data_IF_124107363064
#
_entry.id   IF_124107363064
#
_cell.length_a   1.000
_cell.length_b   1.000
_cell.length_c   1.000
_cell.angle_alpha   90.00
_cell.angle_beta   90.00
_cell.angle_gamma   90.00
#
_symmetry.space_group_name_H-M   'P 1'
#
loop_
_entity.id
_entity.type
_entity.pdbx_description
1 polymer ?
#
# COMPACT_ATOMS: atom_id res chain seq x y z
N UNK A 1 14.61 -25.13 103.15
CA UNK A 1 15.38 -25.06 102.58
C UNK A 1 16.82 -24.62 102.11
N UNK A 2 18.01 -24.87 102.97
CA UNK A 2 18.72 -24.17 103.31
C UNK A 2 19.03 -23.81 101.35
N UNK A 3 19.68 -22.59 101.35
CA UNK A 3 21.55 -22.20 100.79
C UNK A 3 21.50 -20.97 100.18
N UNK A 4 22.68 -20.66 101.36
CA UNK A 4 23.29 -19.11 101.12
C UNK A 4 24.50 -20.11 100.04
N UNK A 5 25.54 -18.65 99.78
CA UNK A 5 25.61 -17.84 99.16
C UNK A 5 26.90 -17.45 97.98
N UNK A 6 26.80 -16.24 98.09
CA UNK A 6 28.14 -15.29 96.88
C UNK A 6 28.25 -15.49 95.46
N UNK A 7 28.27 -14.50 94.53
CA UNK A 7 29.45 -13.75 94.70
C UNK A 7 28.89 -12.49 93.79
N UNK A 8 29.72 -11.49 94.21
CA UNK A 8 30.32 -9.76 92.82
C UNK A 8 30.51 -10.26 91.92
N UNK A 9 30.57 -10.03 90.83
CA UNK A 9 31.08 -9.03 89.78
C UNK A 9 30.48 -7.75 89.07
N UNK A 10 31.51 -6.98 89.57
CA UNK A 10 31.43 -5.52 88.68
C UNK A 10 31.14 -6.00 87.25
N UNK A 11 30.15 -5.87 86.75
CA UNK A 11 30.34 -5.76 85.03
C UNK A 11 29.98 -4.30 84.63
N UNK A 12 31.24 -3.28 84.25
CA UNK A 12 31.16 -2.51 83.75
C UNK A 12 30.59 -2.79 82.26
N UNK A 13 29.83 -1.82 82.16
CA UNK A 13 28.90 -2.15 80.81
C UNK A 13 30.22 -0.36 80.25
N UNK A 14 30.48 -1.28 78.85
CA UNK A 14 30.87 -0.03 78.01
C UNK A 14 30.06 0.55 77.45
N UNK A 15 30.14 1.56 77.67
CA UNK A 15 29.36 2.64 76.86
C UNK A 15 29.68 2.21 75.34
N UNK A 16 28.69 1.67 74.21
CA UNK A 16 29.06 1.48 72.66
C UNK A 16 28.60 2.85 72.27
N UNK A 17 30.13 3.52 71.96
CA UNK A 17 29.78 4.88 70.98
C UNK A 17 28.96 4.01 69.65
N UNK A 18 27.89 4.92 69.37
CA UNK A 18 27.52 4.96 68.32
C UNK A 18 28.10 5.85 67.52
N UNK A 19 29.60 5.76 66.97
CA UNK A 19 29.69 6.39 65.87
C UNK A 19 28.76 6.94 64.53
N UNK A 20 28.15 7.82 64.81
CA UNK A 20 27.79 8.60 63.44
C UNK A 20 28.78 8.02 62.55
N UNK A 21 28.40 7.66 61.51
CA UNK A 21 29.14 7.61 60.16
C UNK A 21 28.77 9.13 59.25
N UNK A 22 29.38 9.78 59.54
CA UNK A 22 29.18 11.02 58.61
C UNK A 22 29.03 10.58 57.10
N UNK A 23 28.57 11.27 56.42
CA UNK A 23 28.03 10.41 55.12
C UNK A 23 29.29 11.46 54.39
N UNK A 24 29.95 10.42 53.38
CA UNK A 24 31.04 11.55 52.42
C UNK A 24 30.82 12.59 52.34
N UNK A 25 31.21 13.63 51.66
CA UNK A 25 30.81 14.70 50.93
C UNK A 25 30.58 14.19 49.74
N UNK A 26 29.11 14.10 49.25
CA UNK A 26 29.46 14.13 47.67
C UNK A 26 29.85 15.08 46.76
N UNK A 27 30.88 15.10 45.74
CA UNK A 27 30.98 16.06 45.45
C UNK A 27 30.08 16.54 44.68
N UNK A 28 29.33 17.76 44.94
CA UNK A 28 27.99 18.60 43.97
C UNK A 28 29.68 19.39 42.85
N UNK A 29 28.49 18.58 41.72
CA UNK A 29 29.05 18.97 40.06
C UNK A 29 28.93 20.44 40.41
N UNK A 30 29.75 21.00 39.49
CA UNK A 30 29.78 22.07 39.00
C UNK A 30 28.51 22.80 38.27
N UNK A 31 27.84 24.35 38.46
CA UNK A 31 27.18 24.78 37.18
C UNK A 31 27.61 24.48 35.92
N UNK A 32 29.11 24.85 35.27
CA UNK A 32 29.07 24.36 34.37
C UNK A 32 29.61 23.02 33.94
N UNK A 33 29.74 22.02 34.83
CA UNK A 33 30.16 20.88 34.36
C UNK A 33 28.28 20.03 34.20
N UNK A 34 27.48 20.23 35.23
CA UNK A 34 26.01 20.07 34.68
C UNK A 34 25.39 20.61 33.38
N UNK A 35 26.00 21.87 32.84
CA UNK A 35 25.94 22.27 32.08
C UNK A 35 26.08 21.37 30.86
N UNK A 36 27.70 21.20 30.44
CA UNK A 36 28.41 20.25 29.68
C UNK A 36 27.51 18.67 29.41
N UNK A 37 27.31 17.87 30.89
CA UNK A 37 26.14 16.64 30.70
C UNK A 37 25.57 17.37 30.27
N UNK A 38 24.51 17.91 30.80
CA UNK A 38 23.28 18.30 30.00
C UNK A 38 23.22 18.25 28.49
N UNK A 39 23.83 18.96 27.97
CA UNK A 39 24.34 19.23 26.52
C UNK A 39 24.74 17.51 25.83
N UNK A 40 25.97 17.06 26.52
CA UNK A 40 26.00 15.72 26.15
C UNK A 40 24.96 14.96 25.92
N UNK A 41 24.22 15.10 26.95
CA UNK A 41 22.75 14.05 27.00
C UNK A 41 21.63 14.51 25.95
N UNK A 42 21.43 15.42 25.14
CA UNK A 42 20.64 15.92 23.86
C UNK A 42 21.07 15.60 23.58
N UNK A 43 22.21 16.02 22.59
CA UNK A 43 23.60 15.05 21.40
C UNK A 43 23.21 13.57 21.82
N UNK A 44 23.14 12.74 22.71
CA UNK A 44 23.54 11.84 22.08
C UNK A 44 21.87 10.89 22.24
N UNK A 45 20.74 11.98 23.06
CA UNK A 45 19.67 11.74 22.88
C UNK A 45 19.31 11.88 21.13
N UNK A 46 19.24 13.03 20.32
CA UNK A 46 19.21 13.19 19.41
C UNK A 46 19.68 12.40 18.47
N UNK A 47 21.05 12.13 18.66
CA UNK A 47 21.69 10.91 17.80
C UNK A 47 20.99 9.25 17.47
N UNK A 48 20.72 8.59 19.01
CA UNK A 48 19.85 7.57 19.39
C UNK A 48 18.60 7.79 18.60
N UNK A 49 17.70 8.08 18.48
CA UNK A 49 16.58 9.04 18.43
C UNK A 49 16.57 9.21 16.86
N UNK A 50 17.51 9.84 16.21
CA UNK A 50 17.72 9.65 14.54
C UNK A 50 18.15 8.07 13.86
N UNK A 51 19.39 7.91 14.69
CA UNK A 51 19.81 6.53 14.36
C UNK A 51 18.86 5.16 14.65
N UNK A 52 18.01 5.27 15.42
CA UNK A 52 16.73 4.26 15.60
C UNK A 52 15.46 4.72 15.04
N UNK A 53 15.09 5.87 14.44
CA UNK A 53 14.13 6.74 13.64
C UNK A 53 14.51 5.73 12.01
N UNK A 54 15.57 5.94 11.83
CA UNK A 54 16.27 5.44 10.55
C UNK A 54 16.47 4.17 10.45
N UNK A 55 16.45 3.62 11.65
CA UNK A 55 16.70 2.05 11.50
C UNK A 55 15.53 1.43 10.36
N UNK A 56 15.30 1.75 9.31
CA UNK A 56 14.57 1.31 8.74
C UNK A 56 13.94 -0.17 8.39
N UNK A 57 12.85 -0.74 8.13
CA UNK A 57 12.48 -2.17 7.91
C UNK A 57 13.22 -3.41 7.67
N UNK A 58 13.14 -4.59 8.34
CA UNK A 58 14.03 -5.25 8.00
C UNK A 58 14.21 -5.78 6.58
N UNK A 59 15.42 -6.01 6.45
CA UNK A 59 16.28 -6.25 4.91
C UNK A 59 15.41 -7.93 4.79
N UNK A 60 14.78 -7.54 3.77
CA UNK A 60 14.32 -9.27 3.50
C UNK A 60 15.85 -9.65 2.71
N UNK A 61 16.38 -10.76 3.01
CA UNK A 61 17.41 -11.27 1.91
C UNK A 61 17.15 -12.32 0.96
N UNK A 62 17.24 -12.23 -0.52
CA UNK A 62 16.41 -12.84 -1.39
C UNK A 62 17.01 -14.24 -1.28
N UNK A 63 16.44 -15.28 -1.01
CA UNK A 63 17.50 -16.74 -0.64
C UNK A 63 18.25 -16.81 -2.21
N UNK A 64 17.87 -16.76 -3.47
CA UNK A 64 18.59 -16.51 -4.68
C UNK A 64 19.53 -16.12 -5.00
N UNK A 65 19.65 -15.39 -4.19
CA UNK A 65 20.78 -13.74 -5.26
C UNK A 65 21.32 -12.99 -3.75
N UNK A 66 21.77 -13.62 -2.49
CA UNK A 66 21.96 -12.68 -1.56
C UNK A 66 21.87 -11.15 -1.97
N UNK A 67 20.82 -10.67 -2.05
CA UNK A 67 20.52 -9.19 -2.50
C UNK A 67 19.44 -8.91 -1.90
N UNK A 68 19.81 -7.71 -0.90
CA UNK A 68 19.29 -7.24 -0.40
C UNK A 68 17.72 -6.69 -0.78
N UNK A 69 16.60 -7.31 -0.69
CA UNK A 69 15.18 -6.57 -1.03
C UNK A 69 14.83 -5.59 -0.07
N UNK A 70 14.47 -4.20 -0.67
CA UNK A 70 13.78 -3.20 -0.04
C UNK A 70 12.29 -3.35 0.48
N UNK A 71 11.77 -3.66 1.45
CA UNK A 71 10.62 -4.14 1.78
C UNK A 71 9.46 -2.92 1.50
N UNK A 72 8.41 -3.19 0.43
CA UNK A 72 7.26 -2.13 0.60
C UNK A 72 6.18 -2.34 1.56
N UNK A 73 5.59 -1.72 1.86
CA UNK A 73 4.28 -2.18 2.67
C UNK A 73 3.29 -1.45 1.98
N UNK A 74 2.43 -2.24 1.95
CA UNK A 74 1.23 -2.09 0.83
C UNK A 74 0.00 -2.11 2.26
N UNK A 75 -1.09 -1.12 1.62
CA UNK A 75 -2.34 -1.48 2.23
C UNK A 75 -3.23 -1.97 1.92
N UNK A 76 -4.75 -2.55 2.80
CA UNK A 76 -5.49 -3.54 2.38
C UNK A 76 -6.09 -3.25 0.62
N UNK A 77 -6.13 -1.80 0.57
CA UNK A 77 -6.90 -1.21 -0.77
C UNK A 77 -5.83 -1.19 -2.24
N UNK A 78 -4.70 -1.73 -1.48
CA UNK A 78 -3.60 -1.23 -2.20
C UNK A 78 -3.64 -2.38 -3.74
N UNK A 79 -3.22 -2.04 -5.15
CA UNK A 79 -2.79 -2.66 -6.17
C UNK A 79 -1.23 -2.11 -6.99
N UNK A 80 -1.12 -2.84 -7.93
CA UNK A 80 -0.33 -2.16 -8.61
C UNK A 80 -0.65 -1.14 -9.61
N UNK A 81 -1.89 -1.78 -9.79
CA UNK A 81 -2.86 -0.98 -10.39
C UNK A 81 -3.84 -0.47 -10.26
N UNK A 82 -4.00 0.93 -9.76
CA UNK A 82 -4.79 1.66 -9.15
C UNK A 82 -6.22 2.17 -9.65
N UNK A 83 -5.87 2.21 -10.64
CA UNK A 83 -7.02 2.33 -11.86
C UNK A 83 -6.93 2.36 -13.25
N UNK A 84 -7.35 2.40 -14.01
CA UNK A 84 -7.24 2.52 -15.83
C UNK A 84 -6.26 3.75 -15.96
N UNK A 85 -7.22 4.88 -15.39
CA UNK A 85 -6.59 6.61 -15.93
C UNK A 85 -5.06 6.78 -14.76
N UNK A 86 -5.19 6.25 -14.16
CA UNK A 86 -3.27 6.57 -13.14
C UNK A 86 -2.69 5.98 -13.74
N UNK A 87 -2.44 4.30 -14.44
CA UNK A 87 -1.39 3.97 -14.69
C UNK A 87 -0.92 4.83 -16.20
N UNK A 88 -1.95 5.67 -16.66
CA UNK A 88 -1.44 6.57 -18.01
C UNK A 88 -2.18 5.66 -19.36
N UNK A 89 -2.00 6.52 -20.60
CA UNK A 89 -2.90 5.62 -21.61
C UNK A 89 -1.62 4.15 -21.92
N UNK A 90 -2.15 3.35 -22.26
CA UNK A 90 -1.64 1.91 -22.39
C UNK A 90 -1.05 1.41 -21.24
N UNK A 91 -1.07 1.94 -20.01
CA UNK A 91 -0.35 1.30 -18.87
C UNK A 91 1.14 1.83 -19.02
N UNK A 92 1.62 2.90 -19.25
CA UNK A 92 2.97 3.57 -19.42
C UNK A 92 3.67 3.24 -17.77
N UNK A 93 2.83 4.19 -17.12
CA UNK A 93 3.38 4.53 -15.50
C UNK A 93 3.09 3.13 -14.75
N UNK A 94 2.42 2.61 -14.98
CA UNK A 94 2.70 0.79 -14.25
C UNK A 94 2.93 0.20 -14.36
N UNK A 95 3.45 -0.30 -15.84
CA UNK A 95 4.45 -0.90 -16.35
C UNK A 95 5.96 -0.84 -16.22
N UNK A 96 7.05 -1.82 -15.86
CA UNK A 96 8.23 -1.59 -16.11
C UNK A 96 8.59 -0.70 -17.50
N UNK A 97 9.60 0.12 -17.74
CA UNK A 97 10.44 0.34 -18.85
C UNK A 97 11.19 -0.74 -19.34
N UNK A 98 11.23 -0.69 -21.20
CA UNK A 98 12.06 -1.32 -21.98
C UNK A 98 13.55 -1.42 -21.27
N UNK A 99 13.78 -0.44 -20.75
CA UNK A 99 15.02 0.22 -19.54
C UNK A 99 15.67 -0.91 -18.62
N UNK A 100 14.25 -1.16 -18.10
CA UNK A 100 14.44 -2.14 -16.81
C UNK A 100 14.53 -1.22 -15.30
N UNK A 101 14.59 0.14 -15.78
CA UNK A 101 14.98 1.08 -14.31
C UNK A 101 14.00 1.40 -13.71
N UNK A 102 12.55 0.77 -13.78
CA UNK A 102 11.52 1.10 -12.26
C UNK A 102 11.42 0.02 -12.14
N UNK A 103 11.70 -0.04 -10.72
CA UNK A 103 11.24 -1.42 -9.47
C UNK A 103 12.09 -2.41 -9.69
N UNK A 104 12.78 -3.21 -8.85
CA UNK A 104 13.12 -4.36 -9.03
C UNK A 104 12.53 -5.96 -9.32
N UNK A 105 12.26 -6.13 -10.53
CA UNK A 105 11.46 -7.17 -10.81
C UNK A 105 10.75 -8.60 -9.67
N UNK A 106 11.78 -8.11 -8.44
CA UNK A 106 11.25 -9.05 -7.77
C UNK A 106 11.54 -7.94 -6.27
N UNK A 107 10.70 -8.07 -5.23
CA UNK A 107 10.23 -7.00 -4.22
C UNK A 107 9.97 -7.27 -2.77
N UNK A 108 10.25 -7.08 -1.81
CA UNK A 108 9.79 -7.40 -0.52
C UNK A 108 8.78 -6.81 -0.08
N UNK A 109 7.87 -7.51 0.53
CA UNK A 109 6.64 -6.74 0.74
C UNK A 109 6.13 -7.12 2.15
N UNK A 110 5.00 -5.94 2.36
CA UNK A 110 4.79 -6.32 4.30
C UNK A 110 3.18 -5.99 4.16
N UNK A 111 2.12 -6.85 4.37
CA UNK A 111 0.62 -6.38 4.58
C UNK A 111 0.38 -6.19 5.76
N UNK A 112 -1.28 -5.50 6.30
CA UNK A 112 -1.51 -5.66 7.60
C UNK A 112 -1.71 -6.98 7.63
N UNK A 113 -2.76 -7.00 9.03
CA UNK A 113 -3.72 -8.11 9.21
C UNK A 113 -5.45 -8.10 8.43
N UNK A 114 -5.91 -8.60 8.54
CA UNK A 114 -7.17 -8.18 8.21
C UNK A 114 -7.39 -8.12 6.80
N UNK A 115 -7.07 -8.37 5.59
CA UNK A 115 -7.02 -7.48 4.33
C UNK A 115 -8.45 -8.64 3.61
N UNK A 116 -8.69 -9.39 3.49
CA UNK A 116 -9.82 -9.83 2.90
C UNK A 116 -10.70 -9.73 3.96
N UNK A 117 -11.37 -9.68 5.06
CA UNK A 117 -11.84 -9.53 6.18
C UNK A 117 -12.24 -8.27 6.34
N UNK A 118 -11.45 -6.93 6.63
CA UNK A 118 -11.94 -5.45 6.73
C UNK A 118 -12.07 -5.26 5.08
N UNK A 119 -11.76 -5.84 3.97
CA UNK A 119 -11.76 -5.27 2.77
C UNK A 119 -12.83 -4.56 2.54
N UNK A 120 -12.65 -2.60 2.43
CA UNK A 120 -13.64 -1.89 2.20
C UNK A 120 -14.25 -2.37 1.60
N UNK A 121 -15.84 -2.23 1.93
CA UNK A 121 -17.21 -2.72 0.92
C UNK A 121 -17.62 -1.71 -0.06
N UNK A 122 -17.72 -0.27 0.54
CA UNK A 122 -17.95 1.06 -0.49
C UNK A 122 -16.62 1.20 -1.06
N UNK A 123 -16.93 1.38 -2.55
CA UNK A 123 -16.46 1.93 -4.05
C UNK A 123 -17.09 1.91 -4.95
N UNK A 124 -16.68 2.34 -5.98
CA UNK A 124 -16.61 2.10 -7.26
C UNK A 124 -16.91 0.86 -7.97
N UNK A 125 -17.90 0.51 -8.79
CA UNK A 125 -17.73 -1.05 -9.60
C UNK A 125 -16.16 -1.38 -10.09
N UNK A 126 -15.42 -2.38 -9.57
CA UNK A 126 -14.22 -2.86 -10.58
C UNK A 126 -14.26 -3.44 -11.94
N UNK A 127 -14.00 -2.99 -12.85
CA UNK A 127 -14.33 -3.56 -14.27
C UNK A 127 -13.53 -4.89 -14.27
N UNK A 128 -14.13 -5.76 -14.73
CA UNK A 128 -13.48 -7.30 -15.09
C UNK A 128 -14.04 -7.89 -16.53
N UNK A 129 -13.36 -7.46 -17.75
CA UNK A 129 -13.90 -8.28 -18.74
C UNK A 129 -15.28 -7.33 -18.89
N UNK A 130 -16.21 -8.19 -18.90
CA UNK A 130 -17.75 -8.23 -19.28
C UNK A 130 -18.45 -7.40 -18.29
N UNK A 131 -18.28 -7.58 -17.11
CA UNK A 131 -18.25 -7.55 -16.21
C UNK A 131 -17.93 -6.22 -14.99
N UNK A 132 -18.99 -6.01 -14.24
CA UNK A 132 -18.63 -4.67 -13.07
C UNK A 132 -18.59 -5.50 -12.01
N UNK A 133 -18.02 -5.66 -11.04
CA UNK A 133 -17.70 -6.52 -9.62
C UNK A 133 -17.64 -5.43 -8.82
N UNK A 134 -18.54 -5.28 -7.66
CA UNK A 134 -18.99 -4.43 -6.37
C UNK A 134 -18.26 -5.35 -5.41
N UNK A 135 -18.05 -6.47 -5.18
CA UNK A 135 -17.41 -7.27 -4.13
C UNK A 135 -16.51 -6.73 -4.22
N UNK A 136 -15.74 -7.30 -2.59
CA UNK A 136 -14.35 -6.63 -2.26
C UNK A 136 -14.04 -8.05 -1.15
N UNK A 137 -12.64 -8.41 -1.12
CA UNK A 137 -11.50 -7.87 -1.74
C UNK A 137 -12.02 -8.37 -3.18
N UNK A 138 -11.23 -7.60 -4.08
CA UNK A 138 -11.07 -7.61 -5.91
C UNK A 138 -9.97 -8.92 -5.96
N UNK A 139 -9.79 -9.90 -6.25
CA UNK A 139 -8.83 -10.85 -6.77
C UNK A 139 -8.85 -11.87 -8.01
N UNK A 140 -8.13 -11.43 -8.88
CA UNK A 140 -8.48 -11.40 -10.67
C UNK A 140 -7.14 -12.34 -11.04
N UNK A 141 -6.93 -13.52 -11.09
CA UNK A 141 -6.22 -14.69 -11.26
C UNK A 141 -5.37 -16.05 -10.15
N UNK A 142 -4.83 -15.77 -10.27
CA UNK A 142 -3.94 -17.16 -9.58
C UNK A 142 -3.52 -17.93 -10.28
N UNK A 143 -2.45 -18.91 -9.95
CA UNK A 143 -1.01 -18.26 -9.51
C UNK A 143 -0.59 -16.72 -10.43
N UNK A 144 -0.93 -16.90 -11.37
CA UNK A 144 -0.62 -15.23 -12.08
C UNK A 144 -1.50 -14.29 -11.40
N UNK A 145 -1.31 -13.15 -10.71
CA UNK A 145 -2.61 -12.32 -11.09
C UNK A 145 -2.54 -11.20 -11.70
N UNK A 146 -4.08 -10.49 -11.82
CA UNK A 146 -3.93 -9.42 -12.72
C UNK A 146 -3.58 -8.41 -11.74
N UNK A 147 -2.87 -6.88 -12.49
CA UNK A 147 -1.99 -5.96 -11.27
C UNK A 147 -2.84 -5.13 -10.77
N UNK A 148 -4.19 -5.18 -10.73
CA UNK A 148 -5.23 -4.89 -10.17
C UNK A 148 -5.94 -5.16 -9.48
N UNK A 149 -5.41 -6.16 -9.08
CA UNK A 149 -6.16 -7.30 -7.91
C UNK A 149 -5.59 -6.69 -6.61
N UNK A 150 -6.27 -6.44 -5.56
CA UNK A 150 -6.32 -6.17 -4.01
C UNK A 150 -4.83 -7.40 -3.74
N UNK A 151 -4.15 -6.47 -3.66
CA UNK A 151 -2.67 -7.02 -3.80
C UNK A 151 -2.35 -7.89 -2.39
N UNK A 152 -2.43 -7.70 -1.13
CA UNK A 152 -2.85 -8.11 -0.01
C UNK A 152 -3.91 -9.36 0.31
N UNK A 153 -4.92 -9.35 -0.36
CA UNK A 153 -5.87 -10.36 -0.72
C UNK A 153 -5.35 -11.52 -1.69
N UNK A 154 -4.18 -11.24 -2.71
CA UNK A 154 -4.19 -12.11 -3.36
C UNK A 154 -3.08 -12.88 -3.04
N UNK A 155 -2.20 -12.18 -1.80
CA UNK A 155 -1.23 -12.72 -1.38
C UNK A 155 -1.81 -13.55 -0.24
N UNK A 156 -3.23 -13.96 0.53
CA UNK A 156 -3.77 -14.83 1.12
C UNK A 156 -4.21 -15.60 0.23
N UNK A 157 -4.68 -15.44 -0.88
CA UNK A 157 -5.41 -16.47 -1.98
C UNK A 157 -3.79 -17.17 -2.36
N UNK A 158 -2.75 -16.56 -2.58
CA UNK A 158 -2.07 -17.43 -2.97
C UNK A 158 -1.12 -18.15 -1.86
N UNK A 159 -1.62 -18.25 -0.44
CA UNK A 159 -1.38 -18.51 0.56
C UNK A 159 -0.05 -18.61 1.18
N UNK A 160 0.45 -17.49 0.43
CA UNK A 160 1.55 -16.75 1.39
C UNK A 160 1.97 -16.34 2.82
N UNK A 161 0.45 -15.45 2.68
CA UNK A 161 -0.17 -14.89 4.01
C UNK A 161 -1.41 -15.60 4.40
N UNK A 162 -1.64 -15.72 6.17
CA UNK A 162 -2.93 -15.73 6.65
C UNK A 162 -3.15 -14.32 7.10
N UNK A 163 -4.85 -14.37 6.61
CA UNK A 163 -5.65 -12.85 6.78
C UNK A 163 -5.07 -12.58 8.28
N UNK A 164 -5.85 -13.50 9.14
CA UNK A 164 -5.56 -12.86 10.85
C UNK A 164 -4.27 -12.18 11.15
N UNK A 165 -3.40 -12.60 10.69
CA UNK A 165 -1.81 -12.57 11.07
C UNK A 165 -1.02 -11.37 10.26
N UNK A 166 -1.56 -11.20 8.83
CA UNK A 166 -0.72 -10.54 7.84
C UNK A 166 0.51 -11.15 7.65
N UNK A 167 1.33 -10.08 7.16
CA UNK A 167 3.07 -10.63 6.72
C UNK A 167 3.56 -9.96 6.26
N UNK A 168 4.75 -10.76 5.67
CA UNK A 168 5.55 -10.60 4.77
C UNK A 168 5.85 -11.44 3.96
N UNK A 169 6.20 -11.47 2.51
CA UNK A 169 6.53 -12.18 1.77
C UNK A 169 7.31 -11.77 0.37
N UNK A 170 7.22 -12.26 -0.73
CA UNK A 170 8.32 -11.72 -2.02
C UNK A 170 7.47 -12.18 -2.94
N UNK A 171 6.95 -10.28 -3.62
CA UNK A 171 6.71 -10.72 -5.02
C UNK A 171 7.29 -10.49 -6.18
N UNK A 172 7.19 -10.96 -7.23
CA UNK A 172 7.80 -11.19 -8.45
C UNK A 172 6.77 -10.37 -9.83
N UNK A 173 6.61 -8.86 -10.21
CA UNK A 173 6.16 -8.30 -10.98
C UNK A 173 6.37 -8.74 -12.46
N UNK A 174 5.47 -8.77 -13.22
CA UNK A 174 5.91 -9.73 -14.78
C UNK A 174 4.98 -8.85 -15.94
N UNK A 175 5.28 -9.05 -17.02
CA UNK A 175 4.83 -8.59 -18.12
C UNK A 175 3.47 -9.04 -18.26
N UNK A 176 2.75 -8.78 -19.20
CA UNK A 176 1.63 -8.45 -19.97
C UNK A 176 1.33 -10.25 -19.87
N UNK A 177 -0.07 -10.92 -19.94
CA UNK A 177 -0.48 -12.04 -19.63
C UNK A 177 -2.11 -11.77 -20.33
N UNK A 178 -2.42 -12.86 -21.24
CA UNK A 178 -4.04 -12.64 -21.65
C UNK A 178 -4.83 -13.54 -20.95
N UNK A 179 -4.71 -14.31 -19.69
CA UNK A 179 -5.56 -15.40 -19.49
C UNK A 179 -5.27 -15.63 -17.59
N UNK A 180 -6.38 -15.42 -17.14
CA UNK A 180 -6.77 -15.01 -15.50
C UNK A 180 -7.59 -16.77 -15.50
N UNK A 181 -7.09 -17.52 -14.71
CA UNK A 181 -7.85 -18.81 -14.41
C UNK A 181 -8.16 -18.13 -12.98
N UNK A 182 -9.59 -18.24 -12.38
CA UNK A 182 -10.14 -18.17 -10.86
C UNK A 182 -10.18 -19.17 -10.45
N UNK A 183 -10.35 -19.02 -8.57
CA UNK A 183 -10.50 -20.39 -7.97
C UNK A 183 -10.91 -19.92 -6.07
N UNK A 184 -11.00 -20.51 -5.57
CA UNK A 184 -11.55 -20.33 -3.83
C UNK A 184 -10.13 -21.05 -3.20
N UNK A 185 -8.99 -20.14 -2.91
CA UNK A 185 -8.12 -21.33 -1.87
C UNK A 185 -7.90 -19.90 -0.61
N UNK A 186 -7.98 -20.62 0.22
CA UNK A 186 -7.54 -20.04 1.58
C UNK A 186 -8.68 -19.18 2.14
N UNK A 187 -9.62 -19.69 1.66
CA UNK A 187 -10.89 -18.58 1.81
C UNK A 187 -11.19 -17.46 1.12
N UNK A 188 -10.61 -17.29 -0.13
CA UNK A 188 -10.60 -15.88 -0.78
C UNK A 188 -11.00 -16.51 -2.51
N UNK A 189 -12.16 -16.01 -2.98
CA UNK A 189 -12.09 -15.71 -4.01
C UNK A 189 -11.57 -15.19 -5.42
N UNK A 190 -11.10 -15.74 -6.53
CA UNK A 190 -10.32 -15.44 -7.17
C UNK A 190 -11.05 -15.13 -8.68
N UNK A 191 -11.28 -14.02 -9.39
CA UNK A 191 -11.90 -13.97 -10.79
C UNK A 191 -11.24 -14.67 -11.83
N UNK A 192 -12.01 -15.60 -12.86
CA UNK A 192 -11.99 -16.13 -13.83
C UNK A 192 -12.03 -14.88 -14.81
N UNK A 193 -11.26 -14.51 -15.87
CA UNK A 193 -11.01 -14.04 -17.01
C UNK A 193 -10.35 -14.00 -17.86
N UNK A 194 -10.65 -14.10 -19.02
CA UNK A 194 -9.78 -14.39 -20.83
C UNK A 194 -9.50 -12.52 -21.24
N UNK A 195 -8.49 -11.94 -21.13
CA UNK A 195 -8.47 -10.59 -21.13
C UNK A 195 -6.93 -10.24 -21.09
N UNK A 196 -6.22 -9.81 -22.10
CA UNK A 196 -5.21 -9.04 -21.76
C UNK A 196 -4.86 -8.26 -20.73
N UNK A 197 -3.87 -7.93 -20.15
CA UNK A 197 -3.21 -7.56 -19.30
C UNK A 197 -2.08 -6.59 -18.95
N UNK A 198 -1.65 -5.74 -19.42
CA UNK A 198 -0.62 -5.68 -19.55
C UNK A 198 0.72 -5.51 -18.14
N UNK A 199 0.13 -5.74 -16.74
CA UNK A 199 1.00 -6.03 -15.94
C UNK A 199 0.39 -7.15 -14.97
N UNK A 200 0.62 -8.20 -14.78
CA UNK A 200 0.72 -9.09 -13.77
C UNK A 200 1.92 -9.06 -12.63
N UNK A 201 1.37 -9.53 -11.73
CA UNK A 201 2.99 -10.51 -10.57
C UNK A 201 2.05 -12.00 -10.06
N UNK A 202 3.23 -12.34 -9.23
CA UNK A 202 2.81 -13.90 -8.96
C UNK A 202 3.94 -14.03 -7.56
N UNK A 203 3.56 -14.93 -6.52
CA UNK A 203 4.45 -15.07 -5.66
C UNK A 203 5.33 -16.10 -5.57
N UNK A 204 6.58 -16.38 -5.95
CA UNK A 204 7.33 -17.62 -6.08
C UNK A 204 7.62 -18.37 -4.94
N UNK A 205 7.05 -19.26 -5.06
CA UNK A 205 7.43 -20.70 -4.64
C UNK A 205 9.15 -21.05 -3.64
N UNK A 206 10.02 -20.07 -4.51
CA UNK A 206 11.73 -20.38 -3.55
C UNK A 206 11.40 -19.51 -2.13
N UNK A 207 10.65 -19.49 -2.06
CA UNK A 207 10.90 -18.37 -0.54
C UNK A 207 10.01 -19.24 0.26
N UNK A 208 9.96 -20.02 0.83
CA UNK A 208 9.39 -20.60 1.61
C UNK A 208 9.53 -20.48 3.19
N UNK A 209 10.60 -20.06 3.84
CA UNK A 209 11.24 -19.40 4.56
C UNK A 209 10.77 -18.36 5.43
N UNK A 210 10.56 -17.26 3.96
CA UNK A 210 9.67 -15.56 4.28
C UNK A 210 8.03 -16.03 4.15
N UNK A 211 7.37 -17.09 3.91
CA UNK A 211 5.97 -16.99 3.68
C UNK A 211 5.17 -16.81 5.34
N UNK A 212 4.55 -15.42 5.18
CA UNK A 212 3.69 -15.27 6.31
C UNK A 212 5.06 -14.67 7.55
N UNK A 213 6.00 -14.95 7.46
CA UNK A 213 6.79 -14.24 8.99
C UNK A 213 8.20 -13.24 8.32
N UNK A 214 6.85 -11.80 8.76
CA UNK A 214 8.19 -11.29 8.61
C UNK A 214 9.67 -11.18 9.75
N UNK A 215 10.50 -11.25 8.99
CA UNK A 215 11.76 -11.58 9.20
C UNK A 215 11.85 -10.35 10.64
N UNK A 216 12.21 -10.85 11.86
CA UNK A 216 12.66 -10.15 13.07
C UNK A 216 13.71 -9.29 12.87
N UNK A 217 13.61 -8.05 11.95
CA UNK A 217 14.59 -7.04 12.43
C UNK A 217 15.20 -6.94 13.69
N UNK A 218 15.58 -6.44 13.62
CA UNK A 218 16.12 -4.95 15.14
C UNK A 218 15.50 -4.15 14.45
N UNK A 219 14.32 -3.90 14.11
CA UNK A 219 13.28 -2.90 13.83
C UNK A 219 13.64 -1.87 15.91
N UNK A 220 14.74 -1.33 16.11
CA UNK A 220 15.26 -0.82 17.09
C UNK A 220 13.86 0.27 17.65
N UNK A 221 13.36 1.00 16.90
CA UNK A 221 12.66 2.08 16.95
C UNK A 221 11.35 1.46 17.96
N UNK A 222 10.88 0.17 18.19
CA UNK A 222 10.37 0.13 19.80
C UNK A 222 10.88 -0.01 20.33
N UNK A 223 11.96 0.27 21.11
CA UNK A 223 12.54 0.69 21.79
C UNK A 223 12.62 2.68 22.13
N UNK A 224 12.48 2.82 21.39
CA UNK A 224 12.42 4.73 21.10
C UNK A 224 11.88 5.49 22.74
N UNK A 225 10.49 4.28 22.90
CA UNK A 225 9.56 5.46 23.90
C UNK A 225 10.27 4.91 25.10
N UNK A 226 11.15 4.01 25.70
CA UNK A 226 11.77 3.61 26.52
C UNK A 226 12.96 4.34 27.13
N UNK A 227 14.44 4.50 26.03
CA UNK A 227 15.32 5.38 25.69
C UNK A 227 14.82 6.75 26.12
N UNK A 228 13.93 7.26 25.40
CA UNK A 228 13.30 8.61 25.44
C UNK A 228 13.01 8.82 26.92
N UNK A 229 12.47 7.79 27.42
CA UNK A 229 11.67 7.95 29.08
C UNK A 229 12.84 8.00 29.79
N UNK A 230 13.89 7.00 29.86
CA UNK A 230 15.07 7.16 30.57
C UNK A 230 16.20 8.02 30.23
N UNK A 231 16.27 8.81 29.48
CA UNK A 231 17.46 9.80 28.94
C UNK A 231 16.48 10.84 29.86
N UNK A 232 15.29 11.51 29.67
CA UNK A 232 14.10 12.11 30.50
C UNK A 232 14.43 12.29 31.66
N UNK A 233 14.50 11.27 32.44
CA UNK A 233 14.72 11.39 33.60
C UNK A 233 16.06 12.09 33.90
N UNK A 234 16.89 11.08 33.03
CA UNK A 234 18.67 11.16 33.66
C UNK A 234 18.75 13.17 33.33
N UNK A 235 18.47 13.26 32.19
CA UNK A 235 18.26 15.11 32.07
C UNK A 235 17.62 15.81 33.29
N UNK A 236 16.67 15.20 33.84
CA UNK A 236 15.45 16.07 34.85
C UNK A 236 16.42 15.69 36.05
N UNK A 237 17.10 14.57 36.46
CA UNK A 237 17.89 14.39 36.98
C UNK A 237 19.31 15.99 37.50
N UNK A 238 20.17 16.11 36.21
CA UNK A 238 20.94 16.88 36.05
C UNK A 238 20.56 17.68 35.86
N UNK A 239 19.54 18.59 35.48
CA UNK A 239 18.80 20.08 35.36
C UNK A 239 18.21 20.89 35.64
N UNK A 240 18.90 21.16 37.02
CA UNK A 240 17.36 22.06 38.07
C UNK A 240 16.55 23.40 36.81
N UNK A 241 17.26 23.84 36.06
CA UNK A 241 16.62 24.87 35.35
C UNK A 241 15.33 24.79 34.81
N UNK A 242 14.33 25.45 35.14
CA UNK A 242 12.64 25.58 33.95
C UNK A 242 12.76 25.21 32.46
N UNK A 243 13.72 26.66 31.99
CA UNK A 243 14.08 26.75 30.50
C UNK A 243 14.18 25.19 29.58
N UNK A 244 15.56 24.57 30.39
CA UNK A 244 16.00 23.63 29.99
C UNK A 244 15.08 22.41 30.01
N UNK A 245 14.64 22.14 30.70
CA UNK A 245 13.32 20.77 30.83
C UNK A 245 12.43 21.54 29.95
N UNK A 246 11.51 22.86 29.54
CA UNK A 246 11.26 23.03 29.01
C UNK A 246 11.17 22.40 27.27
N UNK A 247 12.59 23.03 27.04
CA UNK A 247 13.59 22.73 25.91
C UNK A 247 13.20 21.02 25.43
N UNK A 248 13.53 20.80 26.28
CA UNK A 248 13.88 18.81 26.39
C UNK A 248 12.54 18.28 25.72
N UNK A 249 11.58 18.31 26.79
CA UNK A 249 10.34 18.89 26.39
C UNK A 249 9.75 18.88 25.13
N UNK A 250 9.80 20.34 24.86
CA UNK A 250 9.36 19.96 23.47
C UNK A 250 10.17 19.87 21.86
N UNK A 251 11.42 19.12 22.47
CA UNK A 251 12.10 18.89 21.70
C UNK A 251 11.59 17.42 21.32
N UNK A 252 11.60 16.88 22.49
CA UNK A 252 11.18 14.95 22.17
C UNK A 252 9.66 15.10 21.75
N UNK A 253 8.69 15.97 22.21
CA UNK A 253 7.56 16.03 21.57
C UNK A 253 7.43 16.12 19.91
N UNK A 254 8.35 17.63 19.48
CA UNK A 254 8.21 17.57 17.82
C UNK A 254 8.75 16.51 17.63
N UNK A 255 10.11 15.62 17.78
CA UNK A 255 10.97 14.81 17.10
C UNK A 255 9.57 13.79 16.95
N UNK A 256 9.07 12.87 18.07
CA UNK A 256 7.90 12.16 18.10
C UNK A 256 6.44 12.53 17.47
N UNK A 257 6.15 13.80 16.71
CA UNK A 257 5.25 14.61 16.30
C UNK A 257 5.52 14.11 14.09
N UNK A 258 6.99 14.47 14.29
CA UNK A 258 7.38 14.75 12.71
C UNK A 258 7.32 12.70 12.60
N UNK A 259 7.63 12.12 13.23
CA UNK A 259 7.97 10.40 12.92
C UNK A 259 6.83 9.96 13.08
N UNK A 260 5.88 10.43 13.69
CA UNK A 260 4.37 10.19 13.65
C UNK A 260 3.93 10.55 11.60
N UNK A 261 4.13 11.70 11.93
CA UNK A 261 3.53 12.56 10.51
C UNK A 261 4.22 11.72 9.30
N UNK A 262 5.41 11.52 9.19
CA UNK A 262 6.57 10.71 8.68
C UNK A 262 5.49 9.09 8.18
N UNK A 263 4.99 8.55 9.06
CA UNK A 263 4.24 7.83 8.75
C UNK A 263 3.12 7.87 7.42
N UNK A 264 3.29 7.29 6.68
CA UNK A 264 2.40 7.56 5.36
C UNK A 264 0.99 7.51 5.64
N UNK A 265 -0.03 8.73 6.16
CA UNK A 265 -0.97 9.35 6.36
C UNK A 265 -1.58 8.29 5.75
N UNK A 266 -3.10 7.25 6.41
CA UNK A 266 -4.05 6.78 5.70
C UNK A 266 -4.72 7.39 4.62
N UNK A 267 -4.45 6.69 3.09
CA UNK A 267 -5.27 7.44 1.89
C UNK A 267 -6.14 8.05 2.49
N UNK A 268 -6.12 9.31 2.22
CA UNK A 268 -7.22 10.34 2.24
C UNK A 268 -8.60 9.94 3.65
N UNK A 269 -8.86 10.38 4.35
CA UNK A 269 -9.64 10.57 4.85
C UNK A 269 -11.45 10.29 3.70
N UNK A 270 -12.41 9.34 3.98
CA UNK A 270 -13.08 9.18 3.19
C UNK A 270 -14.13 10.48 3.20
N UNK A 271 -14.35 10.92 1.83
CA UNK A 271 -14.84 12.34 2.32
C UNK A 271 -16.61 11.65 2.10
N UNK A 272 -17.25 11.99 3.32
CA UNK A 272 -18.53 10.84 3.98
C UNK A 272 -19.64 11.10 1.91
N UNK A 273 -19.58 9.81 2.42
CA UNK A 273 -20.46 9.72 1.18
C UNK A 273 -22.33 10.43 1.34
N UNK A 274 -21.96 11.78 0.62
CA UNK A 274 -23.12 12.07 0.65
C UNK A 274 -24.32 11.84 -0.44
N UNK A 275 -25.08 10.93 -0.11
CA UNK A 275 -26.18 10.47 -0.97
C UNK A 275 -27.17 11.25 -1.62
N UNK A 276 -26.06 12.32 -2.45
CA UNK A 276 -26.84 12.75 -3.48
C UNK A 276 -27.31 12.15 -4.51
N UNK A 277 -28.77 12.10 -4.71
CA UNK A 277 -29.56 11.31 -5.53
C UNK A 277 -28.72 11.97 -7.02
N UNK A 278 -27.72 10.93 -6.74
CA UNK A 278 -27.23 11.23 -8.31
C UNK A 278 -28.11 10.91 -9.94
N UNK A 279 -28.15 12.01 -10.64
CA UNK A 279 -28.83 12.13 -11.50
C UNK A 279 -27.90 10.92 -12.51
N UNK A 280 -28.21 9.73 -13.28
CA UNK A 280 -28.20 8.99 -14.12
C UNK A 280 -27.07 9.36 -14.47
N UNK A 281 -25.41 8.87 -14.35
CA UNK A 281 -24.19 9.35 -15.22
C UNK A 281 -24.48 9.21 -16.40
N UNK A 282 -24.59 9.95 -17.77
CA UNK A 282 -24.28 9.81 -18.81
C UNK A 282 -23.15 9.13 -19.26
N UNK A 283 -23.13 8.28 -20.69
CA UNK A 283 -22.22 7.39 -20.97
C UNK A 283 -22.46 8.23 -22.83
N UNK A 284 -21.00 7.65 -23.24
CA UNK A 284 -20.94 8.52 -24.58
C UNK A 284 -22.29 6.93 -25.48
N UNK A 285 -22.74 7.99 -26.94
CA UNK A 285 -23.70 7.30 -27.23
C UNK A 285 -22.61 6.89 -28.71
N UNK A 286 -22.50 6.00 -28.69
CA UNK A 286 -21.42 5.61 -29.89
C UNK A 286 -22.56 4.72 -31.04
N UNK A 287 -21.51 4.98 -31.99
CA UNK A 287 -22.21 4.68 -33.52
C UNK A 287 -21.44 3.24 -33.59
N UNK A 288 -22.38 2.97 -34.59
CA UNK A 288 -21.88 1.45 -35.28
C UNK A 288 -20.38 1.43 -35.51
N UNK A 289 -19.77 0.48 -35.14
CA UNK A 289 -18.34 0.49 -35.30
C UNK A 289 -17.90 -0.04 -37.22
N UNK A 290 -17.25 0.82 -37.71
CA UNK A 290 -16.35 0.16 -38.61
C UNK A 290 -15.55 -1.32 -38.58
N UNK A 291 -15.31 -2.30 -38.98
CA UNK A 291 -14.46 -3.11 -38.68
C UNK A 291 -14.14 -3.60 -39.96
N UNK A 292 -12.75 -3.47 -39.73
CA UNK A 292 -11.82 -4.61 -41.25
C UNK A 292 -11.37 -5.66 -40.61
N UNK A 293 -12.16 -6.73 -40.64
CA UNK A 293 -11.88 -8.44 -40.25
C UNK A 293 -10.98 -8.72 -41.23
N UNK A 294 -9.74 -9.81 -40.38
CA UNK A 294 -9.53 -10.67 -41.51
C UNK A 294 -9.37 -11.42 -42.58
N UNK A 295 -10.83 -11.48 -42.86
CA UNK A 295 -11.22 -12.29 -44.23
C UNK A 295 -10.56 -11.87 -45.35
N UNK A 296 -9.97 -10.93 -45.50
CA UNK A 296 -9.40 -10.60 -46.79
C UNK A 296 -7.84 -10.99 -47.16
N UNK A 297 -7.34 -10.86 -46.36
CA UNK A 297 -5.41 -10.53 -46.48
C UNK A 297 -4.38 -10.92 -45.51
N UNK A 298 -4.48 -11.57 -44.72
CA UNK A 298 -3.50 -12.22 -43.52
C UNK A 298 -3.20 -10.17 -42.80
N UNK A 299 -4.03 -9.38 -42.88
CA UNK A 299 -3.79 -8.21 -42.48
C UNK A 299 -4.30 -8.36 -40.83
N UNK A 300 -3.81 -7.58 -39.95
CA UNK A 300 -4.45 -7.25 -38.87
C UNK A 300 -6.27 -6.33 -38.40
N UNK A 301 -6.61 -7.42 -37.81
CA UNK A 301 -8.07 -6.72 -37.56
C UNK A 301 -8.14 -5.73 -36.93
N UNK A 302 -9.01 -4.67 -37.14
CA UNK A 302 -9.15 -3.60 -36.57
C UNK A 302 -10.44 -3.16 -36.51
N UNK A 303 -11.00 -2.05 -35.61
CA UNK A 303 -11.88 -1.86 -35.29
C UNK A 303 -12.15 -0.22 -35.12
N UNK A 304 -12.51 0.71 -35.38
CA UNK A 304 -13.11 1.93 -35.74
C UNK A 304 -14.34 2.66 -34.86
N UNK A 305 -14.47 2.95 -34.02
CA UNK A 305 -15.58 4.13 -33.25
C UNK A 305 -15.69 5.36 -33.41
N UNK A 306 -16.77 5.68 -33.89
CA UNK A 306 -17.30 7.21 -33.68
C UNK A 306 -18.06 7.36 -33.05
N UNK A 307 -18.53 8.68 -32.83
CA UNK A 307 -19.96 8.96 -31.44
C UNK A 307 -20.60 10.06 -32.38
N UNK A 308 -22.12 9.93 -31.86
CA UNK A 308 -23.04 10.80 -32.22
C UNK A 308 -22.79 11.99 -31.41
N UNK A 309 -22.95 13.63 -32.42
CA UNK A 309 -22.70 14.49 -32.27
C UNK A 309 -24.29 15.20 -32.23
N UNK A 310 -24.58 16.44 -31.17
CA UNK A 310 -23.48 17.04 -30.62
C UNK A 310 -23.23 16.19 -28.95
N UNK A 311 -22.01 16.61 -28.66
CA UNK A 311 -22.02 15.74 -27.07
C UNK A 311 -22.70 16.54 -26.01
N UNK A 312 -23.57 15.89 -25.02
CA UNK A 312 -24.14 16.36 -24.08
C UNK A 312 -23.34 17.51 -23.44
N UNK A 313 -24.00 18.81 -22.90
CA UNK A 313 -23.66 20.02 -22.45
C UNK A 313 -23.22 19.57 -21.23
N UNK A 314 -21.79 20.22 -21.15
CA UNK A 314 -20.46 20.27 -19.83
C UNK A 314 -19.62 19.19 -19.31
N UNK A 315 -19.78 18.24 -20.69
CA UNK A 315 -18.58 17.08 -20.69
C UNK A 315 -17.23 17.41 -21.84
N UNK A 316 -16.30 17.34 -21.43
CA UNK A 316 -15.07 17.69 -22.16
C UNK A 316 -14.69 16.62 -23.13
N UNK A 317 -14.79 15.76 -22.80
CA UNK A 317 -14.39 14.79 -23.70
C UNK A 317 -14.58 13.10 -23.39
N UNK A 318 -13.91 11.97 -24.31
CA UNK A 318 -13.89 10.80 -24.15
C UNK A 318 -13.23 10.32 -23.91
N UNK A 319 -13.40 9.11 -22.56
CA UNK A 319 -12.10 7.86 -22.78
C UNK A 319 -12.06 6.81 -22.86
N UNK A 320 -11.55 5.91 -23.79
CA UNK A 320 -11.70 4.74 -24.45
C UNK A 320 -10.95 3.58 -23.40
N UNK A 321 -11.47 2.72 -22.70
CA UNK A 321 -10.57 1.18 -22.06
C UNK A 321 -10.90 0.26 -23.30
N UNK A 322 -10.00 -0.43 -23.47
CA UNK A 322 -9.70 -1.73 -23.92
C UNK A 322 -8.95 -2.66 -22.92
N UNK A 323 -9.84 -3.97 -22.77
CA UNK A 323 -9.51 -4.62 -22.05
C UNK A 323 -8.73 -4.15 -20.40
N UNK A 324 -9.89 -3.44 -19.73
CA UNK A 324 -9.54 -2.45 -18.42
C UNK A 324 -8.60 -1.73 -18.56
N UNK A 325 -7.97 -1.44 -19.94
CA UNK A 325 -7.09 -0.14 -19.71
C UNK A 325 -7.14 0.65 -20.34
N UNK A 326 -7.05 1.84 -20.26
CA UNK A 326 -7.17 2.89 -20.79
C UNK A 326 -6.27 3.05 -22.11
N UNK A 327 -6.94 3.29 -23.28
CA UNK A 327 -6.19 3.25 -24.68
C UNK A 327 -5.77 4.97 -25.43
N UNK A 328 -6.53 5.49 -24.83
CA UNK A 328 -7.26 6.96 -25.82
C UNK A 328 -7.99 7.74 -24.64
N UNK A 329 -7.96 9.14 -24.85
CA UNK A 329 -8.61 10.06 -24.59
C UNK A 329 -8.61 10.81 -25.42
N UNK A 330 -9.52 11.55 -25.70
CA UNK A 330 -9.79 12.73 -26.78
C UNK A 330 -10.65 14.04 -25.73
N UNK A 331 -10.63 15.20 -26.00
CA UNK A 331 -11.17 16.05 -25.76
C UNK A 331 -11.64 16.90 -26.98
N UNK A 332 -13.03 17.02 -26.61
CA UNK A 332 -13.65 17.94 -27.99
C UNK A 332 -13.36 19.26 -28.41
N UNK A 333 -12.42 20.11 -27.12
CA UNK A 333 -12.25 21.39 -27.23
C UNK A 333 -10.40 22.02 -27.87
N UNK A 334 -10.33 20.68 -28.50
CA UNK A 334 -8.78 20.51 -28.52
C UNK A 334 -8.88 20.53 -30.54
N UNK A 335 -8.12 21.60 -30.83
CA UNK A 335 -8.30 22.16 -32.47
C UNK A 335 -7.59 21.19 -33.22
N UNK A 336 -7.38 19.90 -32.94
CA UNK A 336 -6.79 18.54 -33.75
C UNK A 336 -7.79 17.19 -33.27
N UNK A 337 -9.19 17.42 -32.65
CA UNK A 337 -9.73 16.44 -31.77
C UNK A 337 -10.12 15.68 -32.63
N UNK A 338 -9.80 14.36 -32.64
CA UNK A 338 -10.29 13.25 -33.81
C UNK A 338 -11.66 13.24 -33.00
N UNK A 339 -12.49 12.52 -34.41
CA UNK A 339 -13.85 12.40 -34.08
C UNK A 339 -14.06 10.71 -34.25
N UNK A 340 -13.27 10.36 -33.71
CA UNK A 340 -13.05 8.87 -34.10
C UNK A 340 -11.62 7.95 -32.70
N UNK A 341 -12.23 6.63 -32.30
CA UNK A 341 -11.15 6.05 -31.86
C UNK A 341 -10.91 4.56 -32.98
N UNK A 342 -9.18 4.13 -32.79
CA UNK A 342 -9.01 3.57 -33.61
C UNK A 342 -8.34 2.36 -32.78
N UNK A 343 -8.62 1.20 -32.79
CA UNK A 343 -8.54 -0.31 -32.22
C UNK A 343 -7.77 -0.69 -32.98
N UNK A 344 -6.57 -1.81 -32.93
CA UNK A 344 -6.03 -2.39 -33.79
C UNK A 344 -5.79 -3.90 -32.59
N UNK A 345 -6.22 -4.88 -32.80
CA UNK A 345 -6.47 -6.38 -32.56
C UNK A 345 -5.09 -6.78 -32.40
N UNK A 346 -4.55 -6.98 -31.16
CA UNK A 346 -3.05 -7.48 -30.40
C UNK A 346 -2.79 -9.12 -30.92
N UNK A 347 -1.89 -9.87 -31.44
CA UNK A 347 -1.61 -11.22 -31.79
C UNK A 347 -2.10 -11.79 -30.12
N UNK A 348 -2.05 -11.37 -29.34
CA UNK A 348 -2.29 -12.21 -28.02
C UNK A 348 -3.62 -12.14 -27.49
N UNK A 349 -4.61 -10.89 -28.02
CA UNK A 349 -6.28 -10.98 -27.78
C UNK A 349 -6.90 -12.47 -28.34
N UNK A 350 -7.84 -12.98 -26.98
CA UNK A 350 -8.53 -13.74 -27.40
C UNK A 350 -9.83 -13.17 -27.73
N UNK A 351 -10.37 -11.82 -27.02
CA UNK A 351 -11.06 -11.15 -27.21
C UNK A 351 -11.00 -9.74 -26.61
N UNK A 352 -11.54 -8.33 -27.22
CA UNK A 352 -11.54 -7.61 -26.43
C UNK A 352 -12.93 -6.90 -26.17
N UNK A 353 -12.61 -6.58 -24.84
CA UNK A 353 -13.76 -5.62 -24.10
C UNK A 353 -13.67 -4.02 -24.36
N UNK A 354 -14.51 -3.56 -24.90
CA UNK A 354 -13.89 -1.90 -25.50
C UNK A 354 -15.67 -1.22 -24.06
N UNK A 355 -15.11 -0.36 -23.64
CA UNK A 355 -15.75 0.43 -22.89
C UNK A 355 -15.37 2.19 -22.83
N UNK A 356 -16.54 3.02 -23.33
CA UNK A 356 -16.51 4.31 -23.39
C UNK A 356 -17.06 5.10 -22.01
N UNK A 357 -16.07 6.16 -21.58
CA UNK A 357 -16.91 6.99 -20.86
C UNK A 357 -16.37 8.74 -20.73
N UNK A 358 -17.56 9.82 -20.27
CA UNK A 358 -17.46 11.08 -20.72
C UNK A 358 -16.50 11.48 -19.77
N UNK A 359 -15.76 12.40 -20.25
CA UNK A 359 -14.65 13.51 -19.42
C UNK A 359 -15.12 14.68 -18.83
N UNK A 360 -15.24 14.80 -17.83
CA UNK A 360 -15.71 16.17 -17.18
C UNK A 360 -14.29 16.10 -16.14
N UNK A 361 -13.80 17.59 -15.77
CA UNK A 361 -12.99 18.66 -15.04
C UNK A 361 -11.50 17.61 -14.99
N UNK A 362 -11.29 17.44 -16.25
CA UNK A 362 -10.14 15.91 -16.28
C UNK A 362 -9.89 15.01 -15.79
N UNK A 363 -11.22 13.72 -15.33
CA UNK A 363 -11.51 13.34 -14.60
C UNK A 363 -12.94 12.30 -15.57
N UNK A 364 -12.85 11.21 -15.93
CA UNK A 364 -14.25 9.83 -16.52
C UNK A 364 -14.48 10.55 -15.31
N UNK A 365 -16.30 10.37 -15.78
CA UNK A 365 -17.53 10.11 -14.96
C UNK A 365 -17.55 8.68 -14.42
N UNK A 366 -18.13 8.22 -15.63
CA UNK A 366 -18.50 6.40 -15.64
C UNK A 366 -17.75 5.82 -16.76
N UNK A 367 -17.62 4.64 -17.29
CA UNK A 367 -17.35 3.99 -18.29
C UNK A 367 -18.87 3.18 -18.21
N UNK A 368 -19.12 2.55 -19.88
CA UNK A 368 -19.97 2.16 -20.44
C UNK A 368 -20.12 0.64 -19.44
N UNK A 369 -21.42 -0.26 -19.90
CA UNK A 369 -20.91 -1.64 -19.83
C UNK A 369 -19.79 -1.87 -20.98
N UNK A 370 -19.23 -3.35 -20.95
CA UNK A 370 -18.45 -3.57 -22.05
C UNK A 370 -19.57 -4.45 -23.12
N UNK A 371 -19.10 -3.68 -24.59
CA UNK A 371 -18.98 -4.30 -25.40
C UNK A 371 -18.01 -5.30 -25.48
N UNK A 372 -18.21 -6.41 -26.47
CA UNK A 372 -17.47 -7.62 -26.62
C UNK A 372 -16.97 -7.18 -27.73
N UNK A 373 -15.58 -7.24 -28.38
CA UNK A 373 -15.45 -7.80 -30.00
C UNK A 373 -15.10 -8.99 -30.30
N UNK A 374 -15.20 -9.60 -30.80
CA UNK A 374 -14.88 -11.53 -30.95
C UNK A 374 -13.91 -11.59 -31.75
N UNK A 375 -13.67 -12.76 -31.66
CA UNK A 375 -12.23 -13.18 -33.12
C UNK A 375 -12.54 -12.92 -34.51
N UNK A 376 -13.87 -13.47 -34.49
CA UNK A 376 -14.43 -13.67 -35.92
C UNK A 376 -15.50 -12.71 -36.10
N UNK A 377 -14.34 -11.57 -36.07
CA UNK A 377 -14.76 -9.77 -35.73
C UNK A 377 -16.37 -9.19 -35.73
N UNK A 378 -16.97 -10.19 -35.18
CA UNK A 378 -18.38 -9.63 -34.31
C UNK A 378 -18.26 -8.68 -33.78
N UNK A 379 -19.32 -7.70 -33.31
CA UNK A 379 -19.57 -6.85 -32.34
C UNK A 379 -20.76 -6.97 -31.49
N UNK A 380 -20.61 -6.97 -30.24
CA UNK A 380 -22.27 -7.34 -29.39
C UNK A 380 -22.85 -5.95 -28.86
N UNK A 381 -21.87 -4.72 -29.54
CA UNK A 381 -22.58 -3.51 -28.97
C UNK A 381 -22.02 -3.34 -27.86
N UNK A 382 -22.48 -2.37 -27.19
CA UNK A 382 -22.30 -1.74 -25.90
C UNK A 382 -24.15 -2.21 -25.13
N UNK A 383 -23.82 -3.30 -23.88
CA UNK A 383 -24.95 -3.68 -23.64
C UNK A 383 -25.55 -2.25 -22.96
N UNK A 384 -26.88 -2.33 -22.95
CA UNK A 384 -27.61 -1.34 -22.05
C UNK A 384 -27.96 -2.35 -20.49
N UNK A 385 -27.31 -2.10 -19.97
CA UNK A 385 -27.26 -2.42 -18.04
C UNK A 385 -28.24 -3.78 -17.92
N UNK A 386 -27.59 -4.60 -17.87
CA UNK A 386 -28.21 -5.62 -17.69
C UNK A 386 -27.65 -5.87 -16.10
N UNK A 387 -28.70 -5.37 -15.00
CA UNK A 387 -28.20 -5.74 -13.75
C UNK A 387 -28.62 -7.41 -13.63
N UNK A 388 -26.89 -7.69 -13.45
CA UNK A 388 -27.19 -9.45 -12.79
C UNK A 388 -27.26 -9.29 -11.47
N UNK A 389 -28.07 -9.58 -10.61
CA UNK A 389 -27.92 -9.79 -9.32
C UNK A 389 -27.12 -10.93 -8.99
N UNK A 390 -26.23 -11.13 -8.54
CA UNK A 390 -25.52 -12.89 -7.78
C UNK A 390 -25.07 -12.57 -6.82
#
# INVERSE_FOLDING_TARGET
MDLTPLTTEDKAFAKKDHHHLKPKPQKRLSRPQKIILGSILFVSWAVIFLSFSNSANPLLLEPSSSKHLSVRHFSCDEAFWPSAEKCGKGGVNCVPDTSGQFESKTMAFRCPAHCVRDAPQDGPPHLVGDREVTRRPVVIGGPIYRGDSAFCAAAVHDGVLDDAKGGCGVVKRMGQTNSFPGSEMFGVESLAVKTYFPLTFNFPTTNEEIRGECPVGTDRSWALPWVTSGETVLFFQLTSSTGARAAWLASVATAHLLRWRSSPAPSAEPVPAQKVISEPVPIPNMLEPEINGQTLDNSVSNITFKWATPAPAGVEGISMLVDDVERERVYFGDDQAKDSFFWERGPQAFVDYIRFGYVKNGEVLKYSPAGTWLLNDSWTGIAAKTTVKT
#
